data_IF_831750447112
#
_entry.id   IF_831750447112
#
_cell.length_a   1.000
_cell.length_b   1.000
_cell.length_c   1.000
_cell.angle_alpha   90.00
_cell.angle_beta   90.00
_cell.angle_gamma   90.00
#
_symmetry.space_group_name_H-M   'P 1'
#
loop_
_entity.id
_entity.type
_entity.pdbx_description
1 polymer ?
#
# COMPACT_ATOMS: atom_id res chain seq x y z
N UNK A 1 -8.44 -6.89 29.76
CA UNK A 1 -9.28 -7.55 28.40
C UNK A 1 -7.75 -7.70 27.16
N UNK A 2 -6.53 -8.72 27.20
CA UNK A 2 -5.80 -8.25 26.27
C UNK A 2 -6.41 -8.26 24.34
N UNK A 3 -5.77 -7.40 24.09
CA UNK A 3 -6.27 -8.22 22.71
C UNK A 3 -5.73 -8.99 22.00
N UNK A 4 -6.59 -10.52 21.73
CA UNK A 4 -6.40 -11.47 21.10
C UNK A 4 -4.56 -11.05 19.98
N UNK A 5 -3.56 -12.12 20.22
CA UNK A 5 -2.40 -12.28 19.71
C UNK A 5 -2.87 -13.09 17.95
N UNK A 6 -4.28 -12.50 17.42
CA UNK A 6 -4.29 -12.61 16.04
C UNK A 6 -2.65 -11.69 15.17
N UNK A 7 -1.53 -11.97 15.29
CA UNK A 7 -0.60 -11.88 14.65
C UNK A 7 -1.25 -11.00 13.41
N UNK A 8 -0.98 -9.70 13.40
CA UNK A 8 -1.41 -8.81 12.58
C UNK A 8 -1.40 -9.07 11.05
N UNK A 9 -2.17 -9.74 10.25
CA UNK A 9 -1.97 -10.60 8.83
C UNK A 9 -1.52 -9.14 8.18
N UNK A 10 -0.52 -9.31 7.70
CA UNK A 10 -0.31 -8.51 6.20
C UNK A 10 -1.54 -8.10 5.51
N UNK A 11 -2.11 -6.70 5.24
CA UNK A 11 -3.38 -6.40 4.32
C UNK A 11 -2.67 -5.42 3.11
N UNK A 12 -2.65 -5.20 2.20
CA UNK A 12 -2.34 -4.47 1.26
C UNK A 12 -4.14 -3.74 0.82
N UNK A 13 -3.54 -1.88 0.89
CA UNK A 13 -4.92 -1.57 0.56
C UNK A 13 -4.35 -0.99 -0.70
N UNK A 14 -5.07 -1.49 -1.74
CA UNK A 14 -4.87 -1.39 -3.57
C UNK A 14 -5.77 -0.62 -3.94
N UNK A 15 -5.04 1.05 -4.40
CA UNK A 15 -5.81 2.06 -4.27
C UNK A 15 -5.74 2.24 -5.82
N UNK A 16 -6.97 2.51 -6.76
CA UNK A 16 -6.83 2.21 -8.17
C UNK A 16 -8.26 3.23 -8.89
N UNK A 17 -7.84 3.22 -10.14
CA UNK A 17 -9.93 3.68 -11.20
C UNK A 17 -9.89 2.55 -11.09
N UNK A 18 -11.17 2.95 -12.08
CA UNK A 18 -11.98 1.82 -12.56
C UNK A 18 -11.15 1.05 -13.56
N UNK A 19 -10.61 2.31 -14.60
CA UNK A 19 -9.46 1.82 -15.43
C UNK A 19 -8.68 0.82 -15.90
N UNK A 20 -8.25 1.03 -14.55
CA UNK A 20 -7.22 -0.10 -14.03
C UNK A 20 -7.45 -1.43 -13.58
N UNK A 21 -8.88 -1.77 -12.71
CA UNK A 21 -9.55 -2.71 -11.81
C UNK A 21 -8.76 -3.87 -12.30
N UNK A 22 -8.54 -4.17 -13.90
CA UNK A 22 -8.40 -5.98 -14.45
C UNK A 22 -6.94 -5.55 -14.02
N UNK A 23 -5.97 -4.99 -13.53
CA UNK A 23 -4.45 -4.94 -13.40
C UNK A 23 -4.10 -5.28 -11.44
N UNK A 24 -5.34 -4.06 -10.90
CA UNK A 24 -5.43 -4.62 -9.55
C UNK A 24 -6.31 -5.71 -9.46
N UNK A 25 -6.76 -6.41 -9.70
CA UNK A 25 -6.63 -7.72 -9.55
C UNK A 25 -6.12 -8.80 -9.73
N UNK A 26 -5.35 -8.03 -11.09
CA UNK A 26 -4.23 -9.59 -11.06
C UNK A 26 -2.59 -9.29 -9.83
N UNK A 27 -2.58 -8.08 -9.52
CA UNK A 27 -2.14 -7.68 -8.18
C UNK A 27 -2.63 -8.40 -7.15
N UNK A 28 -3.27 -8.49 -6.56
CA UNK A 28 -3.99 -8.99 -5.80
C UNK A 28 -4.23 -10.34 -5.54
N UNK A 29 -4.66 -10.88 -6.42
CA UNK A 29 -4.34 -12.19 -7.13
C UNK A 29 -2.80 -13.05 -6.91
N UNK A 30 -1.83 -12.11 -7.20
CA UNK A 30 -0.55 -12.49 -6.95
C UNK A 30 -0.19 -12.65 -5.79
N UNK A 31 -0.75 -11.19 -4.81
CA UNK A 31 -0.20 -11.31 -3.10
C UNK A 31 -0.55 -12.17 -2.92
N UNK A 32 -2.20 -12.92 -3.36
CA UNK A 32 -2.68 -13.76 -2.24
C UNK A 32 -2.31 -15.03 -2.79
N UNK A 33 -2.00 -15.96 -3.92
CA UNK A 33 -1.69 -16.88 -4.41
C UNK A 33 -0.39 -16.73 -3.93
N UNK A 34 0.78 -16.19 -4.26
CA UNK A 34 2.36 -16.41 -4.01
C UNK A 34 2.61 -16.41 -2.89
N UNK A 35 2.23 -15.31 -1.89
CA UNK A 35 2.64 -14.44 -0.66
C UNK A 35 1.67 -14.46 0.23
N UNK A 36 0.67 -14.87 -0.13
CA UNK A 36 -0.40 -15.31 1.27
C UNK A 36 -0.87 -14.03 1.91
N UNK A 37 -0.38 -12.94 1.18
CA UNK A 37 -1.25 -11.50 1.56
C UNK A 37 -2.49 -11.00 1.13
N UNK A 38 -2.87 -10.86 2.03
CA UNK A 38 -4.27 -10.62 1.45
C UNK A 38 -4.21 -8.60 1.16
N UNK A 39 -5.37 -8.52 0.26
CA UNK A 39 -5.50 -7.05 -0.10
C UNK A 39 -6.88 -6.27 -0.08
N UNK A 40 -7.28 -5.50 0.21
CA UNK A 40 -9.10 -4.56 -0.04
C UNK A 40 -8.64 -3.88 -1.74
N UNK A 41 -9.74 -3.73 -2.22
CA UNK A 41 -9.36 -3.50 -3.31
C UNK A 41 -10.36 -1.97 -3.49
N UNK A 42 -9.58 -1.03 -3.36
CA UNK A 42 -10.36 0.38 -3.53
C UNK A 42 -10.42 0.96 -5.04
N UNK A 43 -11.77 0.92 -5.42
CA UNK A 43 -11.80 1.41 -6.87
C UNK A 43 -12.18 2.90 -6.72
N UNK A 44 -11.75 4.06 -6.75
CA UNK A 44 -11.56 5.19 -7.05
C UNK A 44 -12.86 5.68 -8.47
N UNK A 45 -13.69 6.11 -8.12
CA UNK A 45 -14.63 6.54 -9.27
C UNK A 45 -14.67 7.86 -9.60
N UNK A 46 -14.29 8.32 -10.34
CA UNK A 46 -14.65 10.20 -10.46
C UNK A 46 -15.92 10.78 -10.16
N UNK A 47 -17.14 9.80 -10.71
CA UNK A 47 -18.19 10.11 -10.84
C UNK A 47 -19.21 10.06 -9.68
N UNK A 48 -18.30 10.01 -8.38
CA UNK A 48 -19.19 9.88 -6.60
C UNK A 48 -19.37 11.74 -6.49
N UNK A 49 -19.84 11.98 -7.10
CA UNK A 49 -20.26 13.90 -7.11
C UNK A 49 -21.54 14.06 -5.76
N UNK A 50 -21.68 13.54 -5.24
CA UNK A 50 -22.77 13.70 -3.57
C UNK A 50 -22.82 13.23 -2.54
N UNK A 51 -21.56 12.48 -2.47
CA UNK A 51 -21.55 12.14 -0.83
C UNK A 51 -19.78 11.80 0.07
N UNK A 52 -18.95 12.93 -0.33
CA UNK A 52 -18.03 13.29 0.13
C UNK A 52 -16.78 13.13 1.17
N UNK A 53 -18.10 13.61 2.28
CA UNK A 53 -17.56 13.18 4.08
C UNK A 53 -18.12 11.55 4.55
N UNK A 54 -18.93 11.36 3.72
CA UNK A 54 -19.08 9.49 4.35
C UNK A 54 -17.88 8.71 3.68
N UNK A 55 -17.63 9.06 2.69
CA UNK A 55 -16.66 8.06 1.73
C UNK A 55 -15.28 8.40 2.16
N UNK A 56 -14.78 9.55 2.43
CA UNK A 56 -13.44 9.84 3.30
C UNK A 56 -13.82 8.82 4.31
N UNK A 57 -14.66 8.82 5.25
CA UNK A 57 -14.67 7.94 6.50
C UNK A 57 -14.28 6.49 6.63
N UNK A 58 -15.51 5.84 4.81
CA UNK A 58 -15.33 4.37 4.46
C UNK A 58 -13.46 4.54 4.05
N UNK A 59 -13.47 5.06 3.21
CA UNK A 59 -12.19 4.97 2.88
C UNK A 59 -10.81 5.02 3.88
N UNK A 60 -10.93 5.81 5.16
CA UNK A 60 -9.88 5.64 6.13
C UNK A 60 -9.98 5.01 7.04
N UNK A 61 -11.26 4.30 6.59
CA UNK A 61 -12.13 3.02 7.98
C UNK A 61 -10.85 1.61 7.42
N UNK A 62 -11.80 1.62 6.20
CA UNK A 62 -10.91 0.62 5.72
C UNK A 62 -9.31 0.47 4.86
N UNK A 63 -8.69 1.98 4.99
CA UNK A 63 -7.17 1.95 4.82
C UNK A 63 -6.67 1.90 6.38
N UNK A 64 -7.76 1.93 7.21
CA UNK A 64 -6.81 1.50 8.89
C UNK A 64 -7.27 0.55 9.09
N UNK A 65 -7.76 -0.83 8.57
CA UNK A 65 -7.62 -2.25 8.60
C UNK A 65 -6.43 -2.93 7.72
N UNK A 66 -5.90 -2.23 6.95
CA UNK A 66 -4.84 -2.52 6.09
C UNK A 66 -3.23 -1.75 7.03
N UNK A 67 -2.15 -2.79 6.32
CA UNK A 67 -0.92 -2.40 6.74
C UNK A 67 0.04 -1.44 6.16
N UNK A 68 -0.66 -1.76 4.99
CA UNK A 68 0.14 -0.79 3.87
C UNK A 68 -0.71 0.09 2.52
N UNK A 69 0.23 0.76 1.91
CA UNK A 69 -0.89 0.92 0.27
C UNK A 69 -0.09 0.77 -0.45
N UNK A 70 -0.63 0.16 -1.49
CA UNK A 70 -0.14 0.33 -2.76
C UNK A 70 -1.12 1.10 -3.59
N UNK A 71 -0.68 1.89 -4.32
CA UNK A 71 -1.11 2.93 -5.83
C UNK A 71 -0.61 2.37 -7.12
N UNK A 72 -2.30 1.88 -7.46
CA UNK A 72 -2.07 1.22 -8.98
C UNK A 72 -2.22 2.34 -9.96
N UNK A 73 -1.23 2.85 -10.73
CA UNK A 73 -1.17 4.27 -11.59
C UNK A 73 -0.86 3.76 -12.96
N UNK A 74 -1.61 3.98 -13.92
CA UNK A 74 -1.12 3.84 -15.45
C UNK A 74 -1.12 5.31 -15.64
N UNK A 75 -1.11 5.74 -16.96
CA UNK A 75 -1.28 6.92 -18.00
C UNK A 75 -2.63 7.66 -17.54
N UNK A 76 -3.43 6.96 -17.85
CA UNK A 76 -4.88 7.50 -17.40
C UNK A 76 -5.54 7.53 -15.68
N UNK A 77 -4.20 7.19 -15.10
CA UNK A 77 -4.78 7.50 -13.42
C UNK A 77 -3.90 8.60 -12.96
N UNK A 78 -3.33 9.27 -13.66
CA UNK A 78 -2.85 11.00 -13.46
C UNK A 78 -3.47 11.40 -13.06
N UNK A 79 -4.89 11.46 -13.02
CA UNK A 79 -5.89 12.61 -13.10
C UNK A 79 -6.54 12.71 -11.71
N UNK A 80 -6.57 11.64 -11.01
CA UNK A 80 -7.55 10.94 -9.92
C UNK A 80 -6.57 12.31 -8.97
N UNK A 81 -7.62 12.75 -8.33
CA UNK A 81 -7.77 14.05 -6.92
C UNK A 81 -7.88 13.17 -5.56
N UNK A 82 -8.04 11.95 -5.77
CA UNK A 82 -8.22 11.11 -4.48
C UNK A 82 -7.33 9.91 -4.11
N UNK A 83 -6.09 10.06 -4.98
CA UNK A 83 -5.26 9.35 -4.87
C UNK A 83 -3.81 10.03 -4.16
N UNK A 84 -3.56 11.08 -4.52
CA UNK A 84 -2.81 12.01 -3.50
C UNK A 84 -3.68 12.23 -2.22
N UNK A 85 -5.05 12.36 -1.71
CA UNK A 85 -5.43 12.74 -0.43
C UNK A 85 -5.36 10.82 0.20
N UNK A 86 -5.33 9.58 -0.39
CA UNK A 86 -5.15 8.94 0.47
C UNK A 86 -3.86 8.47 0.73
N UNK A 87 -2.71 8.93 -0.37
CA UNK A 87 -1.15 9.06 0.20
C UNK A 87 -1.11 9.67 1.33
N UNK A 88 -1.93 11.20 1.36
CA UNK A 88 -1.79 11.66 2.31
C UNK A 88 -1.93 10.73 4.14
N UNK A 89 -3.27 10.29 4.03
CA UNK A 89 -3.55 9.49 5.21
C UNK A 89 -2.57 8.55 5.60
N UNK A 90 -2.45 7.85 4.35
CA UNK A 90 -1.18 6.69 4.52
C UNK A 90 -0.07 7.34 5.27
N UNK A 91 0.59 8.12 4.34
CA UNK A 91 2.14 8.80 5.14
C UNK A 91 1.90 9.62 6.41
N UNK A 92 0.26 10.09 7.10
CA UNK A 92 0.36 10.43 8.23
C UNK A 92 0.32 9.06 9.10
N UNK A 93 -0.46 7.87 8.80
CA UNK A 93 -0.27 6.50 9.76
C UNK A 93 1.07 6.00 9.33
N UNK A 94 2.19 6.46 8.43
CA UNK A 94 3.05 5.87 8.81
C UNK A 94 3.57 4.74 8.20
N UNK A 95 2.12 4.39 7.10
CA UNK A 95 2.38 2.69 6.20
C UNK A 95 3.26 3.25 5.24
N UNK A 96 4.22 2.01 5.01
CA UNK A 96 4.31 1.55 3.85
C UNK A 96 3.97 2.09 2.40
N UNK A 97 3.98 2.85 1.74
CA UNK A 97 3.98 3.17 0.29
C UNK A 97 4.65 2.73 -1.00
N UNK A 98 3.80 2.25 -1.82
CA UNK A 98 4.42 2.24 -2.94
C UNK A 98 3.71 1.78 -4.48
N UNK A 99 4.29 2.67 -5.34
CA UNK A 99 3.19 2.46 -6.85
C UNK A 99 3.62 1.46 -7.65
N UNK A 100 2.46 0.91 -8.04
CA UNK A 100 2.53 -0.15 -9.38
C UNK A 100 2.53 0.90 -10.94
N UNK A 101 3.33 0.76 -11.21
CA UNK A 101 3.41 1.89 -12.49
C UNK A 101 2.86 0.69 -13.67
N UNK A 102 1.42 0.84 -14.40
CA UNK A 102 1.21 0.07 -14.95
C UNK A 102 1.37 0.34 -16.55
N UNK A 103 1.78 1.62 -16.87
CA UNK A 103 2.14 2.12 -17.73
C UNK A 103 3.49 2.52 -18.37
N UNK A 104 4.04 2.68 -19.16
CA UNK A 104 5.45 2.44 -19.89
C UNK A 104 6.08 3.35 -19.18
N UNK A 105 5.25 4.84 -18.78
CA UNK A 105 5.58 6.02 -18.25
C UNK A 105 6.14 5.97 -16.82
N UNK A 106 7.08 6.38 -16.27
CA UNK A 106 7.49 6.12 -14.65
C UNK A 106 5.82 6.92 -14.02
N UNK A 107 5.54 6.87 -12.73
CA UNK A 107 4.40 7.86 -11.88
C UNK A 107 4.52 9.08 -11.89
N UNK A 108 3.64 9.80 -11.92
CA UNK A 108 3.88 11.02 -11.73
C UNK A 108 4.76 11.58 -10.28
N UNK A 109 5.11 12.87 -10.56
CA UNK A 109 6.62 13.29 -9.65
C UNK A 109 6.10 13.17 -8.23
N UNK A 110 5.35 13.65 -7.69
CA UNK A 110 5.18 13.59 -6.06
C UNK A 110 4.55 11.92 -5.47
N UNK A 111 4.42 11.03 -6.66
CA UNK A 111 4.69 9.16 -6.24
C UNK A 111 5.92 8.67 -6.23
N UNK A 112 7.19 9.65 -6.53
CA UNK A 112 8.74 9.19 -7.30
C UNK A 112 9.06 9.14 -5.63
N UNK A 113 9.16 9.96 -4.59
CA UNK A 113 9.71 9.38 -3.33
C UNK A 113 9.43 8.67 -2.78
N UNK A 114 8.52 7.65 -3.00
CA UNK A 114 8.01 5.93 -2.80
C UNK A 114 8.44 5.33 -3.83
N UNK A 115 9.00 3.95 -3.24
CA UNK A 115 9.16 2.71 -4.13
C UNK A 115 8.19 2.49 -5.85
N UNK A 116 8.52 2.47 -6.54
CA UNK A 116 7.59 2.00 -7.62
C UNK A 116 8.02 0.28 -8.27
N UNK A 117 7.35 0.07 -8.93
CA UNK A 117 6.93 -1.49 -9.09
C UNK A 117 6.47 -1.31 -10.82
N UNK A 118 7.56 -2.07 -11.76
CA UNK A 118 6.45 -2.39 -13.08
C UNK A 118 6.33 -3.77 -13.50
N UNK A 119 6.85 -4.57 -13.08
CA UNK A 119 6.50 -6.19 -13.46
C UNK A 119 6.68 -6.82 -12.01
N UNK A 120 5.73 -8.36 -12.13
CA UNK A 120 5.92 -9.46 -11.16
C UNK A 120 7.16 -9.49 -10.29
N UNK A 121 8.02 -9.40 -10.68
CA UNK A 121 9.48 -10.03 -9.95
C UNK A 121 9.49 -8.76 -9.11
N UNK A 122 9.35 -7.44 -9.55
CA UNK A 122 9.15 -5.93 -8.16
C UNK A 122 8.10 -6.32 -7.56
N UNK A 123 6.81 -6.94 -8.00
CA UNK A 123 5.92 -7.35 -7.22
C UNK A 123 6.04 -8.33 -5.80
N UNK A 124 6.58 -9.38 -6.52
CA UNK A 124 7.58 -10.44 -5.35
C UNK A 124 8.37 -9.78 -4.67
N UNK A 125 8.88 -8.76 -4.97
CA UNK A 125 10.21 -8.38 -4.10
C UNK A 125 9.35 -7.31 -3.09
N UNK A 126 8.65 -6.71 -3.41
CA UNK A 126 7.49 -5.79 -2.76
C UNK A 126 6.59 -6.65 -1.47
N UNK A 127 6.12 -7.86 -2.05
CA UNK A 127 5.43 -9.04 -1.03
C UNK A 127 6.95 -9.08 -0.31
N UNK A 128 8.05 -9.23 -0.21
CA UNK A 128 9.04 -10.15 0.71
C UNK A 128 9.28 -8.87 1.57
N UNK A 129 9.72 -7.52 1.27
CA UNK A 129 10.23 -6.45 1.92
C UNK A 129 8.86 -5.79 3.07
N UNK A 130 7.65 -6.45 2.49
CA UNK A 130 6.66 -6.32 3.08
C UNK A 130 6.63 -7.27 4.47
N UNK A 131 6.86 -8.65 4.16
CA UNK A 131 7.10 -9.45 5.17
C UNK A 131 7.79 -9.20 5.81
N UNK A 132 8.93 -8.87 5.76
CA UNK A 132 10.32 -8.42 6.59
C UNK A 132 9.60 -7.31 7.79
N UNK A 133 9.40 -6.14 6.59
CA UNK A 133 8.69 -5.20 7.72
C UNK A 133 8.28 -5.78 8.68
N UNK A 134 6.90 -6.59 8.32
CA UNK A 134 6.01 -7.14 9.76
C UNK A 134 6.34 -7.90 10.60
N UNK A 135 7.74 -8.56 9.85
CA UNK A 135 8.88 -9.10 11.21
C UNK A 135 9.29 -8.01 12.13
N UNK A 136 9.97 -6.79 11.53
CA UNK A 136 10.15 -6.32 12.10
C UNK A 136 9.29 -4.85 13.03
N UNK A 137 8.19 -4.88 12.82
CA UNK A 137 7.31 -4.97 13.62
C UNK A 137 6.89 -5.63 14.74
N UNK A 138 6.96 -7.02 14.53
CA UNK A 138 6.43 -7.86 15.37
C UNK A 138 7.62 -7.68 16.87
N UNK A 139 9.05 -7.87 16.21
CA UNK A 139 9.82 -7.38 16.98
C UNK A 139 10.06 -6.13 17.89
N UNK A 140 10.43 -4.86 16.73
CA UNK A 140 10.21 -3.92 17.65
C UNK A 140 8.86 -3.45 18.76
N UNK A 141 7.64 -4.09 18.34
CA UNK A 141 6.60 -4.20 19.62
C UNK A 141 7.05 -4.79 20.89
N UNK A 142 7.81 -5.55 21.33
CA UNK A 142 8.29 -6.13 22.06
C UNK A 142 8.76 -4.89 23.13
N UNK A 143 9.42 -3.83 22.57
CA UNK A 143 10.41 -2.98 23.47
C UNK A 143 10.57 -1.32 23.29
N UNK A 144 9.28 -1.24 22.31
CA UNK A 144 9.35 0.04 21.84
C UNK A 144 7.93 0.23 21.79
N UNK A 145 7.80 2.18 21.81
CA UNK A 145 6.29 2.11 21.67
C UNK A 145 5.41 2.00 20.31
N UNK A 146 4.42 1.87 20.22
CA UNK A 146 3.35 1.39 18.42
C UNK A 146 4.01 2.68 17.58
N UNK A 147 4.41 3.87 17.68
CA UNK A 147 4.81 5.05 17.10
C UNK A 147 6.58 4.71 16.58
N UNK A 148 6.98 4.04 17.49
CA UNK A 148 8.85 3.73 16.78
C UNK A 148 8.88 2.19 16.61
N UNK A 149 7.97 1.76 16.83
CA UNK A 149 7.73 0.17 15.67
C UNK A 149 7.45 0.36 14.73
N UNK A 150 6.14 1.69 14.14
CA UNK A 150 5.58 1.65 13.12
C UNK A 150 6.79 2.19 12.05
N UNK A 151 7.66 3.13 12.32
CA UNK A 151 9.01 3.41 12.25
C UNK A 151 9.79 2.57 11.68
N UNK A 152 10.44 2.07 12.43
CA UNK A 152 11.59 1.32 12.37
C UNK A 152 10.91 -0.16 11.47
N UNK A 153 9.68 -0.65 11.33
CA UNK A 153 8.70 -1.49 10.28
C UNK A 153 8.88 -0.70 8.71
N UNK A 154 8.40 0.32 8.73
CA UNK A 154 8.47 1.20 7.11
C UNK A 154 9.90 1.41 7.00
N UNK A 155 10.94 1.43 7.74
CA UNK A 155 12.31 1.59 7.44
C UNK A 155 12.65 0.80 7.10
N UNK A 156 12.42 -0.47 7.30
CA UNK A 156 13.03 -1.86 7.06
C UNK A 156 12.01 -1.84 5.81
N UNK A 157 10.83 -1.81 5.25
CA UNK A 157 10.33 -1.81 4.09
C UNK A 157 10.86 -1.04 2.82
N UNK A 158 11.14 -0.25 3.16
CA UNK A 158 11.99 1.14 2.12
C UNK A 158 13.59 0.76 1.99
N UNK A 159 14.47 0.14 3.01
CA UNK A 159 15.42 -0.69 3.02
C UNK A 159 15.75 -1.52 1.91
N UNK A 160 14.78 -2.82 2.13
CA UNK A 160 14.39 -4.08 1.48
C UNK A 160 14.10 -3.64 0.11
N UNK A 161 12.94 -2.51 -0.41
CA UNK A 161 12.89 -2.11 -1.44
C UNK A 161 14.07 -1.27 -2.62
N UNK A 162 14.80 -0.42 -1.64
CA UNK A 162 15.91 -0.19 -2.54
C UNK A 162 17.08 -1.03 -2.67
N UNK A 163 17.00 -2.07 -1.79
CA UNK A 163 18.12 -2.98 -2.24
C UNK A 163 17.54 -3.89 -2.98
N UNK A 164 16.15 -4.44 -3.09
CA UNK A 164 15.72 -5.22 -4.40
C UNK A 164 15.71 -4.26 -5.75
N UNK A 165 15.16 -3.23 -6.10
CA UNK A 165 15.22 -2.61 -7.01
C UNK A 165 16.34 -2.16 -7.69
N UNK A 166 17.34 -1.75 -6.92
CA UNK A 166 18.36 -0.68 -7.30
C UNK A 166 18.09 0.25 -7.32
N UNK A 167 17.02 1.13 -7.09
CA UNK A 167 16.72 2.34 -7.47
C UNK A 167 15.62 2.57 -6.35
#
# INVERSE_FOLDING_TARGET
>A
MRPSLAGERLKVFISHQHTDSALAVRIASRLRVNHRIDSYLDVIDENFGSQGADLAAHVRAELGKCTQLLAVVSDRTQTSWWVPWEIGVASEKDFPLATYAGGPTPPPEYLRKWPYLRNDAELDAYARASQAAASEFRTARTTYTEVTSRRRSTTEFYRSMKASLGR
#
